data_IF_730248671324
#
_entry.id   IF_730248671324
#
_cell.length_a   1.000
_cell.length_b   1.000
_cell.length_c   1.000
_cell.angle_alpha   90.00
_cell.angle_beta   90.00
_cell.angle_gamma   90.00
#
_symmetry.space_group_name_H-M   'P 1'
#
loop_
_entity.id
_entity.type
_entity.pdbx_description
1 polymer ?
#
# COMPACT_ATOMS: atom_id res chain seq x y z
N UNK A 1 1.09 -13.50 1.17
CA UNK A 1 0.62 -12.54 2.00
C UNK A 1 -0.37 -11.62 0.87
N UNK A 2 -1.50 -11.08 1.41
CA UNK A 2 -2.43 -10.07 0.57
C UNK A 2 -2.21 -8.66 1.05
N UNK A 3 -2.29 -7.84 0.06
CA UNK A 3 -2.54 -6.06 0.50
C UNK A 3 -3.15 -6.19 1.58
N UNK A 4 -4.58 -7.06 1.80
CA UNK A 4 -5.70 -6.95 3.26
C UNK A 4 -4.65 -6.93 4.31
N UNK A 5 -3.63 -7.76 4.07
CA UNK A 5 -3.02 -8.86 5.33
C UNK A 5 -1.86 -6.92 5.71
N UNK A 6 -1.38 -6.44 5.02
CA UNK A 6 -0.49 -5.45 4.92
C UNK A 6 -0.90 -4.19 5.78
N UNK A 7 -2.36 -3.94 4.67
CA UNK A 7 -3.31 -2.78 5.18
C UNK A 7 -3.97 -3.01 6.75
N UNK A 8 -4.30 -4.26 6.99
CA UNK A 8 -4.51 -4.38 9.25
C UNK A 8 -3.49 -4.00 9.32
N UNK A 9 -2.50 -4.59 9.18
CA UNK A 9 -1.01 -4.16 10.56
C UNK A 9 -0.87 -2.71 10.32
N UNK A 10 -0.58 -2.18 9.30
CA UNK A 10 -0.52 -0.61 8.97
C UNK A 10 -1.86 0.23 9.53
N UNK A 11 -2.66 -0.10 9.80
CA UNK A 11 -4.24 0.26 10.22
C UNK A 11 -3.79 -0.03 11.76
N UNK A 12 -3.45 -1.10 12.32
CA UNK A 12 -2.88 -1.59 13.42
C UNK A 12 -1.88 -0.86 14.80
N UNK A 13 -1.28 0.06 13.43
CA UNK A 13 0.08 0.44 13.90
C UNK A 13 -0.45 1.73 14.14
N UNK A 14 -1.49 2.70 13.56
CA UNK A 14 -2.02 3.77 13.86
C UNK A 14 -0.93 4.66 12.59
N UNK A 15 -0.14 3.83 11.63
CA UNK A 15 0.87 4.63 10.98
C UNK A 15 0.10 4.64 9.57
N UNK A 16 -0.32 6.07 9.02
CA UNK A 16 -1.18 6.48 7.66
C UNK A 16 -0.38 6.24 6.70
N UNK A 17 1.51 6.46 6.75
CA UNK A 17 2.08 6.37 6.10
C UNK A 17 3.76 5.21 5.90
N UNK A 18 3.39 4.90 4.68
CA UNK A 18 4.63 3.72 4.26
C UNK A 18 5.81 4.27 2.76
N UNK A 19 6.50 3.10 3.13
CA UNK A 19 7.37 3.46 1.75
C UNK A 19 7.25 2.22 1.04
N UNK A 20 8.02 2.05 0.03
CA UNK A 20 7.87 0.76 -1.21
C UNK A 20 9.28 0.46 -0.21
N UNK A 21 9.51 0.16 0.57
CA UNK A 21 10.84 -1.07 1.34
C UNK A 21 10.00 -1.36 1.85
N UNK A 22 9.03 -0.45 2.96
CA UNK A 22 8.12 -1.70 4.37
C UNK A 22 6.75 -2.16 3.42
N UNK A 23 6.68 -1.90 2.57
CA UNK A 23 5.68 -3.23 1.99
C UNK A 23 6.42 -3.93 1.25
N UNK A 24 7.96 -3.51 0.91
CA UNK A 24 8.83 -4.95 0.04
C UNK A 24 8.92 -6.23 1.54
N UNK A 25 9.50 -5.50 2.23
CA UNK A 25 9.92 -6.39 3.73
C UNK A 25 8.52 -6.94 4.23
N UNK A 26 7.43 -6.60 3.91
CA UNK A 26 6.17 -7.32 4.77
C UNK A 26 5.76 -8.02 4.04
N UNK A 27 5.49 -7.84 2.77
CA UNK A 27 5.28 -8.89 1.78
C UNK A 27 6.18 -9.77 1.30
N UNK A 28 7.52 -9.56 1.58
CA UNK A 28 8.33 -10.87 0.63
C UNK A 28 8.64 -10.99 -0.24
N UNK A 29 8.52 -9.66 -1.01
CA UNK A 29 8.34 -9.29 -2.48
C UNK A 29 9.48 -8.71 -2.90
N UNK A 30 9.97 -9.34 -4.69
CA UNK A 30 10.83 -8.17 -4.92
C UNK A 30 10.47 -6.97 -5.27
N UNK A 31 11.47 -6.37 -5.30
CA UNK A 31 11.40 -4.51 -5.85
C UNK A 31 10.17 -4.49 -6.89
N UNK A 32 10.82 -5.46 -8.01
CA UNK A 32 9.67 -5.09 -9.26
C UNK A 32 8.02 -5.65 -8.71
N UNK A 33 8.32 -6.55 -8.64
CA UNK A 33 6.40 -6.81 -8.08
C UNK A 33 5.63 -5.97 -6.86
N UNK A 34 6.63 -5.50 -5.96
CA UNK A 34 6.11 -4.23 -4.96
C UNK A 34 5.82 -2.85 -5.76
N UNK A 35 6.85 -2.48 -6.49
CA UNK A 35 6.51 -1.44 -8.14
C UNK A 35 5.22 -1.62 -8.69
N UNK A 36 5.03 -3.14 -9.38
CA UNK A 36 3.82 -3.11 -9.89
C UNK A 36 2.59 -3.22 -9.05
N UNK A 37 2.34 -3.44 -8.14
CA UNK A 37 1.20 -3.68 -7.08
C UNK A 37 1.27 -2.03 -6.56
N UNK A 38 2.59 -1.20 -6.02
CA UNK A 38 2.07 -0.16 -6.04
C UNK A 38 1.42 0.97 -6.58
N UNK A 39 1.94 0.94 -8.00
CA UNK A 39 1.27 1.41 -9.23
C UNK A 39 0.57 1.41 -9.44
N UNK A 40 -0.33 -0.11 -9.08
CA UNK A 40 -1.73 -0.41 -9.06
C UNK A 40 -2.84 -0.36 -8.48
N UNK A 41 -2.21 -0.02 -7.21
CA UNK A 41 -2.81 0.68 -6.34
C UNK A 41 -2.73 2.11 -6.32
N UNK A 42 -2.25 2.59 -6.86
CA UNK A 42 -2.51 4.28 -6.95
C UNK A 42 -3.01 4.49 -8.16
N UNK A 43 -2.97 3.74 -9.05
CA UNK A 43 -3.81 3.87 -9.98
C UNK A 43 -5.22 3.85 -9.67
N UNK A 44 -6.04 2.84 -8.73
CA UNK A 44 -6.62 2.30 -8.29
C UNK A 44 -7.36 3.21 -6.77
N UNK A 45 -6.75 4.61 -6.88
CA UNK A 45 -6.64 5.51 -5.33
C UNK A 45 -6.72 4.47 -4.32
N UNK A 46 -6.68 3.54 -4.08
CA UNK A 46 -6.48 2.85 -2.54
C UNK A 46 -4.86 3.74 -1.93
N UNK A 47 -4.15 4.26 -2.23
CA UNK A 47 -3.12 4.78 -2.24
C UNK A 47 -2.57 5.95 -2.78
N UNK A 48 -2.15 7.06 -2.51
CA UNK A 48 -1.96 8.28 -2.50
C UNK A 48 -0.68 8.38 -2.64
N UNK A 49 0.28 9.01 -3.25
CA UNK A 49 1.82 9.50 -3.11
C UNK A 49 1.69 11.08 -2.66
N UNK A 50 2.04 10.94 -1.21
CA UNK A 50 2.32 12.51 -0.70
C UNK A 50 3.98 12.80 -1.47
N UNK A 51 5.05 12.37 -1.37
CA UNK A 51 6.02 12.76 -1.63
C UNK A 51 6.76 11.33 -2.41
N UNK A 52 8.04 12.19 -2.87
CA UNK A 52 8.92 10.54 -3.83
C UNK A 52 9.16 9.55 -2.79
N UNK A 53 8.63 8.28 -2.89
CA UNK A 53 9.13 7.14 -1.96
C UNK A 53 8.06 7.24 -0.78
N UNK A 54 7.12 8.41 -0.41
CA UNK A 54 6.44 8.22 0.82
C UNK A 54 4.68 8.09 0.06
N UNK A 55 4.36 7.28 0.29
CA UNK A 55 2.63 6.77 0.54
C UNK A 55 1.69 6.97 1.60
N UNK A 56 0.89 7.15 1.32
CA UNK A 56 -0.23 7.15 2.36
C UNK A 56 -1.28 6.67 1.73
N UNK A 57 -1.90 5.49 2.98
CA UNK A 57 -3.59 4.72 2.62
C UNK A 57 -4.21 6.20 2.59
N UNK A 58 -4.95 5.73 1.24
CA UNK A 58 -6.41 6.60 1.14
C UNK A 58 -7.25 6.13 1.76
N UNK A 59 -7.73 6.94 3.32
CA UNK A 59 -8.27 6.27 4.03
C UNK A 59 -10.15 6.70 3.12
N UNK A 60 -9.84 6.12 2.27
CA UNK A 60 -11.72 6.45 1.74
C UNK A 60 -11.90 4.50 0.86
N UNK A 61 -12.55 3.95 1.75
CA UNK A 61 -12.93 3.09 1.95
C UNK A 61 -13.59 3.22 0.00
N UNK A 62 -13.35 2.33 -0.70
CA UNK A 62 -13.64 2.08 -1.95
C UNK A 62 -13.99 0.64 -1.96
N UNK A 63 -14.65 -0.09 -1.56
CA UNK A 63 -15.30 -1.76 -1.81
C UNK A 63 -15.63 -1.81 -3.17
N UNK A 64 -14.51 -1.35 -4.11
CA UNK A 64 -14.85 -2.59 -5.86
C UNK A 64 -15.44 -4.15 -5.35
N UNK A 65 -16.16 -4.31 -4.95
CA UNK A 65 -16.99 -5.98 -4.93
C UNK A 65 -18.71 -5.30 -5.57
N UNK A 66 -18.07 -4.80 -7.20
CA UNK A 66 -19.21 -5.57 -8.02
C UNK A 66 -18.81 -5.40 -9.55
#
# INVERSE_FOLDING_TARGET
MKWIDFEREIKAKNIMLFTPLDVQRFLGRTKIATRFLIHRLKKQGYIISLKRGLYQLSDTHVSDLY
#
